data_IF_957396953422
#
_entry.id   IF_957396953422
#
_cell.length_a   1.000
_cell.length_b   1.000
_cell.length_c   1.000
_cell.angle_alpha   90.00
_cell.angle_beta   90.00
_cell.angle_gamma   90.00
#
_symmetry.space_group_name_H-M   'P 1'
#
loop_
_entity.id
_entity.type
_entity.pdbx_description
1 polymer ?
#
# COMPACT_ATOMS: atom_id res chain seq x y z
N UNK A 1 50.31 1.35 11.90
CA UNK A 1 50.43 1.39 13.28
C UNK A 1 49.12 1.28 13.53
N UNK A 2 48.07 0.76 13.69
CA UNK A 2 47.02 0.34 14.24
C UNK A 2 47.05 1.17 15.48
N UNK A 3 46.65 2.09 16.11
CA UNK A 3 46.85 2.84 17.25
C UNK A 3 45.40 2.88 17.77
N UNK A 4 45.12 2.53 19.52
CA UNK A 4 43.56 3.16 19.63
C UNK A 4 43.57 4.84 20.17
N UNK A 5 42.29 4.98 20.01
CA UNK A 5 42.21 6.35 20.25
C UNK A 5 41.54 6.38 20.94
N UNK A 6 40.91 7.51 22.38
CA UNK A 6 40.14 7.85 23.36
C UNK A 6 39.29 9.18 22.91
N UNK A 7 38.61 9.09 23.30
CA UNK A 7 37.15 10.06 22.56
C UNK A 7 36.46 10.70 23.44
N UNK A 8 36.62 11.66 24.04
CA UNK A 8 35.48 12.55 24.50
C UNK A 8 34.70 13.55 24.26
N UNK A 9 33.42 14.03 24.76
CA UNK A 9 32.88 15.30 24.45
C UNK A 9 32.53 15.86 25.80
N UNK A 10 31.98 17.12 26.55
CA UNK A 10 32.01 17.31 27.41
C UNK A 10 30.52 17.13 28.21
N UNK A 11 30.07 16.67 27.98
CA UNK A 11 28.93 15.58 28.44
C UNK A 11 29.07 13.73 28.47
N UNK A 12 29.88 13.22 27.44
CA UNK A 12 29.80 11.86 27.84
C UNK A 12 31.17 11.54 27.36
N UNK A 13 32.10 9.89 28.51
CA UNK A 13 33.00 9.92 27.61
C UNK A 13 33.22 8.79 26.32
N UNK A 14 33.42 8.60 25.69
CA UNK A 14 33.20 7.00 25.01
C UNK A 14 34.44 6.32 25.09
N UNK A 15 35.61 6.60 25.63
CA UNK A 15 36.77 5.70 26.26
C UNK A 15 37.53 5.41 24.62
N UNK A 16 38.04 3.96 25.24
CA UNK A 16 39.55 3.63 24.22
C UNK A 16 38.54 2.94 23.09
N UNK A 17 38.70 3.32 21.66
CA UNK A 17 38.34 2.93 20.70
C UNK A 17 39.61 1.98 19.70
N UNK A 18 39.60 1.23 19.97
CA UNK A 18 40.65 0.11 19.19
C UNK A 18 40.28 0.17 17.72
N UNK A 19 41.16 -0.03 16.91
CA UNK A 19 41.06 0.06 15.36
C UNK A 19 40.05 -1.17 14.76
N UNK A 20 39.09 -1.25 13.99
CA UNK A 20 38.33 -1.60 13.83
C UNK A 20 37.12 -1.95 14.51
N UNK A 21 36.99 -1.26 15.69
CA UNK A 21 35.78 -1.40 16.57
C UNK A 21 34.89 -0.16 16.97
N UNK A 22 33.79 0.05 17.41
CA UNK A 22 32.59 0.57 17.39
C UNK A 22 32.05 0.83 19.27
N UNK A 23 32.23 2.59 18.83
CA UNK A 23 31.71 2.87 20.82
C UNK A 23 30.10 2.92 20.61
N UNK A 24 29.21 2.24 21.49
CA UNK A 24 27.89 2.42 22.00
C UNK A 24 27.75 4.45 21.54
N UNK A 25 26.19 4.28 21.02
CA UNK A 25 25.88 5.50 20.72
C UNK A 25 25.33 6.14 21.93
N UNK A 26 25.59 7.42 21.79
CA UNK A 26 25.45 8.41 23.03
C UNK A 26 24.70 9.58 22.84
N UNK A 27 23.70 10.35 23.72
CA UNK A 27 22.70 11.12 24.16
C UNK A 27 23.47 12.56 23.77
N UNK A 28 23.73 13.06 23.07
CA UNK A 28 24.54 14.55 23.01
C UNK A 28 23.19 15.44 23.02
N UNK A 29 23.69 16.90 23.80
CA UNK A 29 22.60 18.08 23.86
C UNK A 29 22.67 18.64 22.26
N UNK A 30 22.08 18.76 21.47
CA UNK A 30 21.56 19.97 20.23
C UNK A 30 22.50 20.98 20.41
N UNK A 31 23.01 21.16 19.14
CA UNK A 31 24.19 22.13 19.01
C UNK A 31 25.54 22.30 19.11
N UNK A 32 26.13 22.76 18.80
CA UNK A 32 27.78 22.71 18.52
C UNK A 32 28.72 21.53 19.82
N UNK A 33 28.79 20.96 19.62
CA UNK A 33 29.44 20.27 20.48
C UNK A 33 31.20 19.61 19.96
N UNK A 34 31.99 19.64 21.14
CA UNK A 34 33.78 19.65 20.43
C UNK A 34 33.83 18.35 20.97
N UNK A 35 34.59 17.50 20.32
CA UNK A 35 35.20 16.17 20.56
C UNK A 35 36.26 16.29 20.92
N UNK A 36 37.18 15.72 21.74
CA UNK A 36 38.72 15.69 22.12
C UNK A 36 39.22 14.45 21.57
N UNK A 37 39.87 14.09 20.62
CA UNK A 37 40.63 13.01 20.65
C UNK A 37 41.90 13.10 21.12
N UNK A 38 42.05 12.23 21.54
CA UNK A 38 43.47 12.25 22.22
C UNK A 38 43.64 10.02 22.06
N UNK A 39 45.29 10.13 21.82
CA UNK A 39 45.88 9.29 22.09
C UNK A 39 47.59 9.42 22.58
N UNK A 40 47.26 9.46 23.98
CA UNK A 40 48.47 9.53 24.79
C UNK A 40 49.02 11.01 25.18
N UNK A 41 50.24 11.30 23.94
CA UNK A 41 50.54 12.70 24.28
C UNK A 41 49.86 13.98 23.65
N UNK A 42 49.27 12.97 22.34
CA UNK A 42 48.77 13.86 21.43
C UNK A 42 47.48 14.34 21.44
N UNK A 43 46.50 15.47 21.26
CA UNK A 43 45.49 15.44 21.23
C UNK A 43 44.86 16.25 19.88
N UNK A 44 43.62 16.07 19.58
CA UNK A 44 43.19 16.85 18.64
C UNK A 44 41.37 16.86 18.90
N UNK A 45 41.05 17.94 19.01
CA UNK A 45 39.91 18.58 18.81
C UNK A 45 38.84 19.10 17.50
N UNK A 46 37.91 18.14 17.58
CA UNK A 46 37.21 18.04 16.60
C UNK A 46 35.10 18.84 16.69
N UNK A 47 35.06 19.85 15.80
CA UNK A 47 33.57 20.49 16.33
C UNK A 47 32.98 20.09 15.49
N UNK A 48 31.68 19.93 15.45
CA UNK A 48 30.25 19.53 14.88
C UNK A 48 28.95 19.90 15.60
N UNK A 49 28.40 20.51 14.81
CA UNK A 49 26.99 20.84 15.25
C UNK A 49 25.61 19.82 14.85
N UNK A 50 24.96 19.46 15.82
CA UNK A 50 23.70 18.37 16.34
C UNK A 50 23.05 19.16 16.15
N UNK A 51 22.15 18.70 15.21
CA UNK A 51 20.49 19.30 15.51
C UNK A 51 19.78 18.06 15.90
N UNK A 52 17.99 18.65 16.25
CA UNK A 52 17.42 17.71 17.14
C UNK A 52 17.19 16.54 16.26
N UNK A 53 17.00 15.58 16.90
CA UNK A 53 16.67 14.00 16.92
C UNK A 53 17.70 13.35 15.57
N UNK A 54 19.02 13.87 15.13
CA UNK A 54 19.87 13.26 14.02
C UNK A 54 21.04 12.41 14.91
N UNK A 55 21.54 11.40 14.07
CA UNK A 55 22.03 10.54 14.22
C UNK A 55 23.43 10.50 13.63
N UNK A 56 24.34 10.49 13.76
CA UNK A 56 25.96 10.59 13.27
C UNK A 56 26.68 9.65 13.69
N UNK A 57 27.27 8.96 12.76
CA UNK A 57 28.46 7.83 12.62
C UNK A 57 29.67 8.68 11.83
N UNK A 58 31.06 8.84 13.38
CA UNK A 58 32.12 9.38 12.49
C UNK A 58 32.95 8.48 12.19
N UNK A 59 33.85 8.41 11.39
CA UNK A 59 34.79 7.56 10.59
C UNK A 59 36.55 8.08 11.07
N UNK A 60 37.36 7.45 11.81
CA UNK A 60 38.41 7.79 12.36
C UNK A 60 39.28 6.66 11.78
N UNK A 61 40.20 7.04 10.62
CA UNK A 61 41.39 6.37 9.97
C UNK A 61 42.09 6.01 10.99
N UNK A 62 42.85 4.88 10.56
CA UNK A 62 44.40 4.65 11.64
C UNK A 62 45.49 5.31 11.36
N UNK A 63 45.37 6.20 10.20
CA UNK A 63 46.02 7.19 9.48
C UNK A 63 46.00 8.80 10.02
N UNK A 64 45.16 9.15 10.59
CA UNK A 64 44.94 10.40 11.43
C UNK A 64 46.32 10.45 12.31
N UNK A 65 46.46 11.74 11.55
CA UNK A 65 47.75 12.81 12.22
C UNK A 65 47.35 13.84 13.66
N UNK A 66 47.63 12.95 14.08
CA UNK A 66 47.12 14.55 15.45
C UNK A 66 48.25 15.56 15.03
N UNK A 67 47.81 17.00 14.43
CA UNK A 67 47.87 18.04 14.39
C UNK A 67 47.26 19.13 14.20
N UNK A 68 47.54 20.57 13.63
CA UNK A 68 46.68 21.54 13.25
C UNK A 68 45.11 21.34 12.40
N UNK A 69 45.39 20.54 11.38
CA UNK A 69 44.71 19.77 10.57
C UNK A 69 43.94 18.78 10.79
N UNK A 70 43.65 17.78 11.54
CA UNK A 70 43.54 16.68 12.36
C UNK A 70 41.94 16.38 11.89
N UNK A 71 41.38 17.55 11.74
CA UNK A 71 39.08 17.86 11.97
C UNK A 71 39.52 17.08 10.14
N UNK A 72 40.09 17.50 9.62
CA UNK A 72 40.11 17.25 7.95
C UNK A 72 39.91 15.67 7.62
N UNK A 73 40.54 14.45 8.53
CA UNK A 73 40.79 13.60 8.50
C UNK A 73 39.44 12.95 8.88
N UNK A 74 38.48 13.32 9.40
CA UNK A 74 37.34 12.65 10.36
C UNK A 74 36.42 13.06 9.10
N UNK A 75 35.79 11.98 9.04
CA UNK A 75 34.63 11.77 8.03
C UNK A 75 33.08 11.65 8.95
N UNK A 76 32.35 12.23 8.85
CA UNK A 76 31.20 12.07 9.73
C UNK A 76 29.83 12.07 8.31
N UNK A 77 29.60 10.84 8.60
CA UNK A 77 28.09 10.25 7.91
C UNK A 77 27.00 10.81 9.07
N UNK A 78 25.99 11.29 7.92
CA UNK A 78 24.84 11.49 8.90
C UNK A 78 24.01 10.48 8.53
N UNK A 79 23.58 9.64 9.42
CA UNK A 79 22.81 8.61 9.15
C UNK A 79 21.09 8.94 9.71
N UNK A 80 21.10 10.25 10.46
CA UNK A 80 19.66 10.50 10.56
C UNK A 80 19.46 11.85 10.46
N UNK A 81 18.93 12.48 9.61
CA UNK A 81 18.64 13.88 9.10
C UNK A 81 18.07 14.49 10.30
N UNK A 82 18.92 16.13 10.84
CA UNK A 82 18.22 16.89 11.78
C UNK A 82 17.02 17.44 11.51
N UNK A 83 15.79 16.74 12.81
CA UNK A 83 14.32 17.39 12.23
C UNK A 83 14.20 18.35 12.38
N UNK A 84 13.55 18.96 11.44
CA UNK A 84 13.28 20.63 11.23
C UNK A 84 11.79 20.74 11.16
N UNK A 85 10.79 20.12 11.57
CA UNK A 85 9.68 20.22 11.93
C UNK A 85 9.03 19.41 12.75
N UNK A 86 8.15 19.94 13.43
CA UNK A 86 7.47 19.16 14.54
C UNK A 86 6.69 17.87 14.19
N UNK A 87 6.85 16.82 14.79
CA UNK A 87 5.85 15.70 14.43
C UNK A 87 4.28 15.53 14.69
N UNK A 88 3.93 16.59 15.33
CA UNK A 88 2.97 16.88 15.35
C UNK A 88 2.22 17.62 14.21
N UNK A 89 2.69 17.96 12.92
CA UNK A 89 2.23 18.41 11.62
C UNK A 89 2.07 17.13 10.99
N UNK A 90 1.70 15.85 11.47
CA UNK A 90 1.39 14.34 10.79
C UNK A 90 0.10 14.66 11.39
N UNK A 91 -0.03 14.90 12.43
CA UNK A 91 -1.71 14.54 13.44
C UNK A 91 -2.69 15.03 12.06
N UNK A 92 -2.81 16.54 11.33
CA UNK A 92 -3.96 16.84 10.69
C UNK A 92 -3.95 16.16 9.48
N UNK A 93 -2.80 15.38 8.70
CA UNK A 93 -2.59 14.98 7.86
C UNK A 93 -2.97 13.50 7.70
N UNK A 94 -3.23 12.61 8.89
CA UNK A 94 -3.24 11.29 9.42
C UNK A 94 -5.31 11.72 9.82
N UNK A 95 -5.83 12.72 9.58
CA UNK A 95 -7.30 12.75 10.04
C UNK A 95 -7.46 13.54 9.05
N UNK A 96 -7.14 14.24 8.03
CA UNK A 96 -7.76 14.29 6.81
C UNK A 96 -7.71 12.82 5.67
N UNK A 97 -6.92 11.87 5.92
CA UNK A 97 -7.03 10.81 5.32
C UNK A 97 -7.79 10.12 5.91
N UNK A 98 -7.98 9.86 6.85
CA UNK A 98 -8.78 8.91 7.51
C UNK A 98 -10.06 9.52 7.31
N UNK A 99 -10.58 10.62 7.43
CA UNK A 99 -11.56 11.21 7.28
C UNK A 99 -11.99 10.74 6.30
N UNK A 100 -11.16 11.23 5.01
CA UNK A 100 -11.77 10.85 3.25
C UNK A 100 -11.94 9.46 3.11
N UNK A 101 -11.39 8.80 3.78
CA UNK A 101 -11.07 7.33 3.54
C UNK A 101 -12.50 6.87 4.27
N UNK A 102 -13.00 7.01 5.14
CA UNK A 102 -14.52 6.56 5.62
C UNK A 102 -15.91 7.76 5.26
N UNK A 103 -15.47 8.14 4.38
CA UNK A 103 -16.48 8.95 3.82
C UNK A 103 -16.57 8.68 2.36
N UNK A 104 -15.43 8.42 1.94
CA UNK A 104 -15.37 7.67 0.58
C UNK A 104 -15.76 6.36 0.47
N UNK A 105 -14.71 5.59 0.89
CA UNK A 105 -14.76 4.02 1.00
C UNK A 105 -15.78 3.51 1.66
N UNK A 106 -16.20 3.88 2.82
CA UNK A 106 -17.39 3.05 3.24
C UNK A 106 -18.78 3.34 2.69
N UNK A 107 -19.26 4.69 2.48
CA UNK A 107 -20.19 5.04 1.72
C UNK A 107 -20.60 4.84 0.12
N UNK A 108 -19.40 4.81 -0.50
CA UNK A 108 -19.55 4.12 -1.80
C UNK A 108 -19.62 2.48 -1.47
N UNK A 109 -19.14 1.87 -1.07
CA UNK A 109 -19.27 0.28 -1.12
C UNK A 109 -21.09 0.34 -0.49
N UNK A 110 -20.99 0.47 0.44
CA UNK A 110 -22.75 0.87 1.32
C UNK A 110 -23.80 1.16 0.20
N UNK A 111 -23.51 2.11 -0.56
CA UNK A 111 -24.18 2.64 -2.00
C UNK A 111 -24.07 1.73 -2.56
N UNK A 112 -22.89 1.20 -3.07
CA UNK A 112 -23.20 -0.14 -4.16
C UNK A 112 -23.59 -1.42 -3.74
N UNK A 113 -23.43 -1.59 -2.42
CA UNK A 113 -24.33 -2.74 -1.97
C UNK A 113 -26.18 -2.40 -2.23
N UNK A 114 -26.07 -1.18 -1.83
CA UNK A 114 -27.97 -0.84 -1.84
C UNK A 114 -28.69 -0.88 -3.17
N UNK A 115 -27.67 -0.86 -4.58
CA UNK A 115 -27.79 -0.70 -5.76
C UNK A 115 -27.89 -1.76 -6.61
N UNK A 116 -27.08 -2.74 -5.72
CA UNK A 116 -26.81 -4.65 -6.23
C UNK A 116 -27.92 -5.52 -6.28
N UNK A 117 -28.07 -6.20 -7.27
CA UNK A 117 -28.57 -7.53 -6.93
C UNK A 117 -28.17 -8.12 -5.58
N UNK A 118 -29.37 -9.09 -4.91
CA UNK A 118 -28.35 -9.80 -3.71
C UNK A 118 -27.77 -10.65 -4.21
N UNK A 119 -27.93 -11.19 -4.94
CA UNK A 119 -26.03 -11.90 -5.99
C UNK A 119 -25.33 -11.65 -6.35
N UNK A 120 -25.22 -10.40 -6.38
CA UNK A 120 -24.31 -10.03 -6.78
C UNK A 120 -22.79 -8.92 -6.00
N UNK A 121 -23.45 -9.65 -4.33
CA UNK A 121 -22.73 -8.41 -3.56
C UNK A 121 -21.25 -8.58 -3.34
N UNK A 122 -20.92 -10.16 -3.53
CA UNK A 122 -19.63 -10.71 -3.98
C UNK A 122 -18.17 -10.31 -4.99
N UNK A 123 -19.29 -10.37 -5.78
CA UNK A 123 -18.25 -9.90 -7.47
C UNK A 123 -18.07 -8.41 -7.39
N UNK A 124 -19.17 -7.09 -6.40
CA UNK A 124 -18.60 -5.59 -6.35
C UNK A 124 -17.82 -5.90 -5.40
N UNK A 125 -17.78 -6.50 -4.21
CA UNK A 125 -16.14 -6.30 -3.32
C UNK A 125 -15.09 -6.93 -3.97
N UNK A 126 -15.17 -7.60 -5.10
CA UNK A 126 -14.18 -8.31 -5.98
C UNK A 126 -13.37 -7.08 -6.56
N UNK A 127 -14.57 -6.72 -7.12
CA UNK A 127 -14.33 -5.46 -8.26
C UNK A 127 -13.85 -4.07 -7.44
N UNK A 128 -14.23 -3.72 -5.93
CA UNK A 128 -13.65 -2.77 -5.27
C UNK A 128 -12.46 -3.12 -5.09
N UNK A 129 -12.12 -4.17 -4.34
CA UNK A 129 -10.43 -4.94 -4.03
C UNK A 129 -9.96 -4.83 -4.86
N UNK A 130 -10.19 -5.16 -6.35
CA UNK A 130 -9.54 -5.02 -7.68
C UNK A 130 -8.92 -3.45 -8.29
N UNK A 131 -9.85 -2.53 -7.72
CA UNK A 131 -9.52 -0.89 -7.99
C UNK A 131 -8.14 -0.69 -6.88
N UNK A 132 -8.23 -0.98 -5.95
CA UNK A 132 -7.85 -0.47 -4.63
C UNK A 132 -6.26 -1.02 -5.41
N UNK A 133 -6.57 -2.53 -5.28
CA UNK A 133 -4.83 -3.37 -6.32
C UNK A 133 -4.40 -2.56 -7.59
N UNK A 134 -5.04 -1.99 -8.23
CA UNK A 134 -4.30 -1.22 -9.49
C UNK A 134 -4.33 -0.01 -8.81
N UNK A 135 -5.06 0.86 -7.80
CA UNK A 135 -4.60 1.86 -7.23
C UNK A 135 -2.86 1.92 -6.47
N UNK A 136 -2.93 0.80 -5.75
CA UNK A 136 -1.58 0.60 -5.91
C UNK A 136 -0.31 0.16 -6.35
N UNK A 137 -0.51 -0.55 -7.48
CA UNK A 137 0.23 -0.61 -8.60
C UNK A 137 0.39 0.86 -9.46
N UNK A 138 -0.36 1.82 -9.27
CA UNK A 138 0.38 3.12 -9.76
C UNK A 138 1.01 3.86 -9.02
N UNK A 139 0.73 3.77 -7.42
CA UNK A 139 1.89 3.74 -6.71
C UNK A 139 3.09 3.71 -6.65
N UNK A 140 3.00 2.25 -6.82
CA UNK A 140 4.31 1.78 -6.64
C UNK A 140 5.10 1.92 -8.09
N UNK A 141 4.73 2.18 -9.21
CA UNK A 141 4.79 2.70 -10.39
C UNK A 141 5.27 4.00 -10.28
N UNK A 142 4.90 4.99 -9.64
CA UNK A 142 5.06 6.46 -9.57
C UNK A 142 6.36 6.65 -8.59
N UNK A 143 6.51 5.68 -7.90
CA UNK A 143 7.56 6.00 -6.70
C UNK A 143 8.87 5.30 -7.59
N UNK A 144 8.97 4.20 -8.27
CA UNK A 144 10.04 3.48 -8.53
C UNK A 144 10.57 3.78 -9.56
N UNK A 145 9.86 4.07 -10.65
CA UNK A 145 9.80 4.41 -11.88
C UNK A 145 9.89 5.76 -12.79
N UNK A 146 9.03 7.00 -11.80
CA UNK A 146 9.39 8.19 -11.90
C UNK A 146 10.44 8.76 -11.39
N UNK A 147 11.15 8.74 -10.38
CA UNK A 147 12.14 8.92 -9.60
C UNK A 147 12.37 10.23 -10.12
N UNK A 148 11.17 11.44 -9.27
CA UNK A 148 11.10 12.88 -9.51
C UNK A 148 11.65 12.97 -8.92
N UNK A 149 13.10 14.10 -8.66
CA UNK A 149 14.44 14.38 -8.07
C UNK A 149 13.20 15.64 -7.06
N UNK A 150 12.15 16.17 -7.45
CA UNK A 150 11.43 17.08 -6.43
C UNK A 150 9.92 16.15 -5.09
N UNK A 151 10.49 16.12 -4.04
CA UNK A 151 9.35 15.36 -3.47
C UNK A 151 7.97 16.14 -3.25
N UNK A 152 7.99 17.75 -3.36
CA UNK A 152 6.64 18.47 -3.77
C UNK A 152 6.01 18.37 -5.01
N UNK A 153 6.81 17.77 -6.18
CA UNK A 153 6.18 17.37 -7.95
C UNK A 153 5.39 16.18 -7.17
N UNK A 154 5.51 15.69 -6.64
CA UNK A 154 5.08 14.00 -6.21
C UNK A 154 3.90 14.08 -5.87
N UNK A 155 3.86 15.20 -5.28
CA UNK A 155 2.62 14.92 -4.23
C UNK A 155 1.29 16.11 -5.25
N UNK A 156 1.76 17.35 -6.06
CA UNK A 156 1.10 17.67 -6.90
C UNK A 156 0.38 17.17 -7.92
N UNK A 157 1.34 15.87 -8.47
CA UNK A 157 0.78 14.63 -9.39
C UNK A 157 -0.58 13.81 -8.54
N UNK A 158 -0.42 13.75 -7.67
CA UNK A 158 -1.26 12.94 -6.90
C UNK A 158 -2.24 13.52 -6.12
N UNK A 159 -2.36 14.99 -5.94
CA UNK A 159 -3.18 16.15 -5.92
C UNK A 159 -4.15 16.13 -7.07
N UNK A 160 -3.55 16.24 -8.20
CA UNK A 160 -4.03 16.62 -9.52
C UNK A 160 -4.72 15.28 -10.21
N UNK A 161 -4.25 13.84 -9.93
CA UNK A 161 -4.89 12.73 -10.24
C UNK A 161 -6.28 12.66 -9.35
N UNK A 162 -6.16 13.18 -8.11
CA UNK A 162 -7.79 12.44 -6.86
C UNK A 162 -8.33 14.04 -7.47
N UNK A 163 -8.10 15.13 -7.96
CA UNK A 163 -8.70 16.01 -8.43
C UNK A 163 -9.54 15.80 -9.80
N UNK A 164 -8.66 15.10 -11.05
CA UNK A 164 -9.23 14.63 -11.90
C UNK A 164 -10.60 13.49 -11.52
N UNK A 165 -10.12 12.81 -10.77
CA UNK A 165 -11.13 11.40 -10.57
C UNK A 165 -11.94 11.92 -9.83
N UNK A 166 -11.89 13.11 -8.59
CA UNK A 166 -13.31 14.19 -8.25
C UNK A 166 -14.30 14.42 -9.14
N UNK A 167 -13.48 15.46 -10.44
CA UNK A 167 -14.60 16.00 -11.55
C UNK A 167 -15.12 14.90 -12.02
N UNK A 168 -14.89 13.56 -12.51
CA UNK A 168 -15.25 12.34 -13.35
C UNK A 168 -16.05 12.17 -12.44
N UNK A 169 -16.10 11.71 -11.38
CA UNK A 169 -17.25 11.53 -10.33
C UNK A 169 -18.46 12.34 -9.85
N UNK A 170 -18.14 13.62 -10.20
CA UNK A 170 -19.22 14.59 -10.32
C UNK A 170 -20.09 14.54 -11.07
N UNK A 171 -19.41 14.47 -12.72
CA UNK A 171 -20.19 14.44 -13.82
C UNK A 171 -20.96 13.08 -13.65
N UNK A 172 -20.43 12.10 -13.47
CA UNK A 172 -21.27 10.58 -13.09
C UNK A 172 -22.60 10.64 -12.18
N UNK A 173 -22.38 11.94 -11.40
CA UNK A 173 -23.16 11.85 -10.70
C UNK A 173 -24.18 12.77 -10.98
N UNK A 174 -24.21 13.60 -11.35
CA UNK A 174 -25.05 14.78 -11.87
C UNK A 174 -26.15 13.77 -13.05
N UNK A 175 -25.72 13.25 -13.51
CA UNK A 175 -26.26 12.16 -14.75
C UNK A 175 -27.04 10.35 -14.09
N UNK A 176 -26.55 10.50 -12.96
CA UNK A 176 -26.70 9.19 -12.39
C UNK A 176 -28.43 9.23 -11.82
N UNK A 177 -29.12 8.26 -12.36
CA UNK A 177 -30.98 8.15 -12.25
C UNK A 177 -30.67 6.64 -11.33
N UNK A 178 -31.36 7.30 -10.06
CA UNK A 178 -31.76 6.04 -9.04
C UNK A 178 -32.01 4.98 -9.67
N UNK A 179 -31.89 3.57 -9.16
CA UNK A 179 -32.77 2.44 -9.59
C UNK A 179 -33.14 2.28 -7.91
N UNK A 180 -34.88 1.75 -7.92
CA UNK A 180 -35.17 1.48 -6.96
C UNK A 180 -35.05 -0.05 -6.51
N UNK A 181 -34.55 -0.41 -5.22
CA UNK A 181 -34.17 -1.46 -5.41
C UNK A 181 -35.11 -2.72 -4.85
N UNK A 182 -36.22 -2.22 -4.85
CA UNK A 182 -37.55 -3.13 -4.35
C UNK A 182 -38.14 -3.51 -6.23
N UNK A 183 -37.56 -3.09 -7.19
CA UNK A 183 -37.87 -3.08 -8.50
C UNK A 183 -36.75 -4.14 -9.22
N UNK A 184 -35.55 -3.61 -8.87
CA UNK A 184 -34.22 -4.92 -9.00
C UNK A 184 -35.06 -6.36 -8.56
N UNK A 185 -35.36 -6.49 -7.07
CA UNK A 185 -35.29 -7.63 -6.36
C UNK A 185 -36.51 -8.23 -7.17
N UNK A 186 -37.47 -7.44 -7.43
CA UNK A 186 -38.72 -8.10 -7.90
C UNK A 186 -38.56 -8.69 -9.49
N UNK A 187 -37.69 -7.78 -10.53
CA UNK A 187 -37.01 -8.32 -11.56
C UNK A 187 -36.54 -10.06 -11.83
N UNK A 188 -35.36 -9.61 -10.50
CA UNK A 188 -34.61 -10.78 -10.21
C UNK A 188 -35.36 -11.84 -9.93
N UNK A 189 -36.40 -11.87 -9.22
CA UNK A 189 -37.57 -12.96 -8.50
C UNK A 189 -37.99 -13.24 -9.52
N UNK A 190 -38.53 -12.85 -10.58
CA UNK A 190 -39.24 -13.06 -11.53
C UNK A 190 -38.16 -13.95 -12.81
N UNK A 191 -37.11 -13.55 -12.96
CA UNK A 191 -35.80 -13.92 -13.93
C UNK A 191 -35.97 -15.48 -13.63
N UNK A 192 -35.51 -15.90 -12.04
CA UNK A 192 -35.09 -16.83 -11.11
C UNK A 192 -36.20 -17.61 -11.40
N UNK A 193 -37.36 -17.58 -11.66
CA UNK A 193 -38.69 -18.16 -11.24
C UNK A 193 -39.40 -18.52 -12.79
N UNK A 194 -38.80 -17.70 -13.62
CA UNK A 194 -39.00 -18.38 -15.45
C UNK A 194 -37.69 -18.95 -15.65
N UNK A 195 -36.69 -19.21 -15.31
CA UNK A 195 -35.63 -20.05 -15.66
C UNK A 195 -35.97 -21.52 -14.61
N UNK A 196 -36.27 -21.45 -13.71
CA UNK A 196 -37.17 -22.74 -13.03
C UNK A 196 -38.14 -23.39 -13.64
N UNK A 197 -38.76 -22.40 -14.23
CA UNK A 197 -40.02 -22.82 -15.11
C UNK A 197 -39.58 -23.62 -16.06
N UNK A 198 -38.58 -22.74 -16.84
CA UNK A 198 -38.60 -23.00 -18.29
C UNK A 198 -37.71 -24.53 -18.43
N UNK A 199 -36.48 -24.64 -17.02
CA UNK A 199 -36.16 -26.08 -16.86
C UNK A 199 -37.11 -27.21 -16.19
N UNK A 200 -37.79 -26.59 -16.20
CA UNK A 200 -39.00 -27.71 -15.32
C UNK A 200 -39.72 -28.54 -16.55
N UNK A 201 -39.89 -27.64 -17.66
CA UNK A 201 -40.58 -27.51 -19.06
C UNK A 201 -39.99 -28.84 -19.95
N UNK A 202 -38.50 -28.48 -20.09
CA UNK A 202 -37.29 -28.81 -20.91
C UNK A 202 -36.97 -30.36 -20.61
N UNK A 203 -37.61 -30.76 -19.37
CA UNK A 203 -37.30 -32.06 -18.12
C UNK A 203 -38.87 -33.02 -18.82
N UNK A 204 -39.60 -32.40 -18.75
CA UNK A 204 -41.07 -32.57 -19.01
C UNK A 204 -41.01 -33.13 -20.31
N UNK A 205 -40.87 -32.51 -21.46
CA UNK A 205 -40.52 -32.53 -22.99
C UNK A 205 -39.24 -33.71 -23.39
N UNK A 206 -38.31 -33.79 -22.26
CA UNK A 206 -37.71 -34.44 -22.78
C UNK A 206 -37.78 -35.94 -22.27
N UNK A 207 -38.46 -36.29 -21.14
CA UNK A 207 -39.12 -37.08 -20.48
C UNK A 207 -40.24 -37.83 -21.48
N UNK A 208 -40.83 -36.92 -22.38
CA UNK A 208 -42.04 -37.25 -23.00
C UNK A 208 -41.72 -38.03 -24.46
N UNK A 209 -40.68 -37.53 -25.12
CA UNK A 209 -39.87 -37.44 -26.14
C UNK A 209 -39.33 -39.59 -25.87
N UNK A 210 -38.79 -39.37 -24.55
CA UNK A 210 -37.94 -40.89 -24.34
C UNK A 210 -39.21 -41.40 -24.54
N UNK A 211 -40.34 -41.24 -23.50
CA UNK A 211 -41.77 -42.53 -23.47
C UNK A 211 -42.03 -42.63 -25.59
N UNK A 212 -42.45 -41.49 -25.78
CA UNK A 212 -42.45 -42.25 -27.15
C UNK A 212 -41.96 -42.72 -28.16
N UNK A 213 -40.40 -42.57 -28.12
CA UNK A 213 -39.69 -42.99 -28.72
C UNK A 213 -39.42 -44.56 -28.22
N UNK A 214 -39.46 -45.11 -26.84
CA UNK A 214 -39.52 -46.02 -26.31
C UNK A 214 -40.71 -47.22 -26.98
N UNK A 215 -42.10 -46.47 -26.79
CA UNK A 215 -43.17 -47.06 -27.46
C UNK A 215 -43.67 -47.31 -28.93
N UNK A 216 -42.94 -46.51 -29.52
CA UNK A 216 -42.55 -46.65 -31.00
C UNK A 216 -41.49 -47.82 -31.21
N UNK A 217 -40.70 -48.02 -31.11
CA UNK A 217 -39.90 -49.38 -31.10
C UNK A 217 -40.43 -50.72 -30.38
N UNK A 218 -41.05 -50.19 -29.36
CA UNK A 218 -42.07 -51.63 -28.50
C UNK A 218 -43.22 -51.76 -29.97
N UNK A 219 -43.76 -50.91 -30.09
CA UNK A 219 -44.80 -51.55 -31.95
C UNK A 219 -44.08 -51.83 -32.70
N UNK A 220 -42.58 -51.28 -33.16
CA UNK A 220 -41.73 -51.97 -34.31
C UNK A 220 -41.58 -53.34 -33.51
N UNK A 221 -41.18 -53.70 -32.93
CA UNK A 221 -40.97 -54.84 -32.02
C UNK A 221 -42.04 -56.16 -32.22
N UNK A 222 -43.27 -55.67 -32.17
CA UNK A 222 -44.70 -56.47 -32.19
C UNK A 222 -45.03 -56.79 -33.40
N UNK A 223 -44.89 -55.35 -34.33
CA UNK A 223 -44.58 -55.71 -35.84
C UNK A 223 -44.02 -56.18 -36.68
N UNK A 224 -42.73 -56.45 -36.57
CA UNK A 224 -41.80 -57.19 -36.75
C UNK A 224 -42.07 -58.93 -36.41
N UNK A 225 -42.51 -59.11 -35.33
CA UNK A 225 -43.43 -60.63 -35.24
C UNK A 225 -44.34 -61.27 -35.86
N UNK A 226 -45.42 -60.40 -36.61
CA UNK A 226 -45.93 -60.67 -36.93
C UNK A 226 -46.27 -61.23 -38.84
N UNK A 227 -45.07 -60.69 -39.25
CA UNK A 227 -44.80 -61.14 -40.84
C UNK A 227 -44.04 -62.06 -40.76
N UNK A 228 -43.88 -62.84 -40.10
CA UNK A 228 -42.99 -63.98 -40.22
C UNK A 228 -44.05 -65.45 -40.01
N UNK A 229 -45.29 -65.53 -40.91
CA UNK A 229 -45.63 -67.37 -41.04
C UNK A 229 -45.97 -67.29 -42.99
#
# INVERSE_FOLDING_TARGET
MNRPVNISAPAVDFGLIEPLYYSNYSKIKNGKTMFTLWNGSHSCNYSKDFGFGSSYTFFIPSTLIFGQNCQESITASEDIKPNSVHMALQIPQYFFITAGEVMFSVTGLEFSYSQAPSNMKAVLQAGWLLTVAIGNFIVLIVAELAKIPKRWAEYILFASLLVAVCFIFSIMAYFYTYIDPAEVEAQFKKDNEDDEHNKSELQKLEVEMVKKVSIKNQDEDDEGKKTKI
#
